data_IF_868729657974
#
_entry.id   IF_868729657974
#
_cell.length_a   1.000
_cell.length_b   1.000
_cell.length_c   1.000
_cell.angle_alpha   90.00
_cell.angle_beta   90.00
_cell.angle_gamma   90.00
#
_symmetry.space_group_name_H-M   'P 1'
#
loop_
_entity.id
_entity.type
_entity.pdbx_description
1 polymer ?
#
# COMPACT_ATOMS: atom_id res chain seq x y z
N UNK A 1 -5.10 -30.34 -1.89
CA UNK A 1 -3.77 -31.61 -1.79
C UNK A 1 -4.80 -32.03 -3.56
N UNK A 2 -5.42 -31.76 -3.53
CA UNK A 2 -6.22 -31.77 -5.45
C UNK A 2 -5.80 -30.82 -6.52
N UNK A 3 -5.91 -29.38 -5.73
CA UNK A 3 -4.86 -28.54 -6.72
C UNK A 3 -3.79 -28.53 -6.49
N UNK A 4 -3.43 -28.95 -6.06
CA UNK A 4 -1.77 -29.01 -5.86
C UNK A 4 -1.20 -30.02 -7.03
N UNK A 5 -1.75 -31.23 -6.83
CA UNK A 5 -1.76 -32.40 -8.01
C UNK A 5 -2.15 -31.53 -9.74
N UNK A 6 -3.24 -30.88 -9.46
CA UNK A 6 -4.13 -30.46 -11.04
C UNK A 6 -2.57 -29.34 -11.49
N UNK A 7 -2.21 -29.15 -10.48
CA UNK A 7 -0.85 -27.75 -10.62
C UNK A 7 0.18 -28.31 -11.25
N UNK A 8 0.51 -29.45 -10.91
CA UNK A 8 1.72 -30.11 -10.90
C UNK A 8 1.66 -31.57 -12.54
N UNK A 9 0.28 -31.77 -12.79
CA UNK A 9 0.43 -32.48 -14.42
C UNK A 9 -1.06 -31.76 -15.31
N UNK A 10 -0.75 -29.91 -14.85
CA UNK A 10 -1.90 -29.63 -15.12
C UNK A 10 -1.03 -29.56 -17.20
N UNK A 11 -2.20 -29.92 -17.94
CA UNK A 11 -1.52 -29.73 -19.39
C UNK A 11 -2.66 -29.13 -20.30
N UNK A 12 -3.53 -27.91 -19.61
CA UNK A 12 -4.44 -27.06 -20.34
C UNK A 12 -3.65 -25.85 -20.87
N UNK A 13 -4.43 -24.91 -21.46
CA UNK A 13 -3.50 -23.54 -22.29
C UNK A 13 -3.74 -22.61 -21.11
N UNK A 14 -4.68 -22.47 -20.18
CA UNK A 14 -4.61 -21.40 -19.09
C UNK A 14 -4.28 -21.98 -18.26
N UNK A 15 -3.12 -21.88 -17.37
CA UNK A 15 -2.29 -22.19 -16.01
C UNK A 15 -2.91 -21.18 -14.88
N UNK A 16 -3.17 -19.97 -15.52
CA UNK A 16 -3.90 -18.84 -14.88
C UNK A 16 -5.21 -18.96 -13.80
N UNK A 17 -5.92 -19.90 -14.66
CA UNK A 17 -7.57 -20.43 -13.93
C UNK A 17 -7.07 -21.51 -13.05
N UNK A 18 -5.80 -22.01 -13.07
CA UNK A 18 -6.01 -22.98 -11.95
C UNK A 18 -5.75 -22.08 -10.98
N UNK A 19 -4.88 -21.58 -10.78
CA UNK A 19 -4.36 -20.32 -9.83
C UNK A 19 -5.72 -19.94 -9.51
N UNK A 20 -5.78 -19.29 -9.77
CA UNK A 20 -7.16 -18.53 -9.69
C UNK A 20 -8.40 -19.18 -8.86
N UNK A 21 -8.68 -20.67 -9.50
CA UNK A 21 -9.63 -20.97 -8.61
C UNK A 21 -8.87 -21.81 -6.87
N UNK A 22 -7.82 -22.25 -7.25
CA UNK A 22 -6.66 -22.39 -6.25
C UNK A 22 -6.67 -21.13 -5.01
N UNK A 23 -6.36 -20.31 -5.21
CA UNK A 23 -6.56 -18.99 -4.52
C UNK A 23 -8.29 -18.57 -3.94
N UNK A 24 -8.78 -19.22 -4.48
CA UNK A 24 -10.49 -18.48 -4.62
C UNK A 24 -11.29 -19.41 -3.46
N UNK A 25 -10.73 -20.54 -3.62
CA UNK A 25 -10.86 -22.38 -2.80
C UNK A 25 -9.74 -21.58 -1.23
N UNK A 26 -9.10 -20.90 -1.57
CA UNK A 26 -8.47 -20.95 -0.17
C UNK A 26 -8.49 -19.67 0.74
N UNK A 27 -9.01 -18.88 0.34
CA UNK A 27 -10.03 -18.47 0.64
C UNK A 27 -11.05 -18.32 1.53
N UNK A 28 -12.44 -18.84 0.92
CA UNK A 28 -13.28 -19.78 1.19
C UNK A 28 -12.51 -20.67 2.19
N UNK A 29 -12.15 -21.49 2.11
CA UNK A 29 -11.89 -22.59 3.41
C UNK A 29 -11.22 -22.22 4.76
N UNK A 30 -10.32 -20.75 4.35
CA UNK A 30 -10.12 -19.76 5.65
C UNK A 30 -10.24 -18.55 5.58
N UNK A 31 -11.82 -18.35 5.82
CA UNK A 31 -12.18 -16.75 6.39
C UNK A 31 -11.81 -16.01 7.26
N UNK A 32 -10.98 -16.65 8.15
CA UNK A 32 -10.54 -16.09 9.37
C UNK A 32 -8.65 -15.26 8.46
N UNK A 33 -8.60 -15.62 7.41
CA UNK A 33 -6.81 -15.21 6.97
C UNK A 33 -6.27 -16.60 7.81
N UNK A 34 -6.75 -17.69 8.18
CA UNK A 34 -6.10 -19.20 8.42
C UNK A 34 -4.72 -18.47 8.85
N UNK A 35 -4.44 -19.09 10.13
CA UNK A 35 -3.19 -19.34 11.10
C UNK A 35 -2.17 -19.61 10.21
N UNK A 36 -1.26 -18.74 10.03
CA UNK A 36 -0.05 -19.19 9.15
C UNK A 36 0.12 -19.26 7.55
N UNK A 37 -0.02 -18.18 7.38
CA UNK A 37 0.36 -18.07 5.93
C UNK A 37 0.37 -18.63 4.35
N UNK A 38 -0.88 -19.77 4.67
CA UNK A 38 -1.25 -20.50 3.30
C UNK A 38 -1.52 -20.11 2.22
N UNK A 39 -2.27 -19.07 2.15
CA UNK A 39 -2.65 -17.78 1.23
C UNK A 39 -1.59 -16.79 0.64
N UNK A 40 -1.11 -16.31 1.33
CA UNK A 40 0.09 -16.10 1.24
C UNK A 40 1.79 -17.02 0.68
N UNK A 41 1.49 -17.93 0.72
CA UNK A 41 2.37 -19.29 0.12
C UNK A 41 1.77 -19.27 -0.97
N UNK A 42 0.29 -19.49 -0.87
CA UNK A 42 -0.39 -20.19 -2.27
C UNK A 42 0.23 -18.79 -3.32
N UNK A 43 0.11 -17.76 -2.96
CA UNK A 43 0.28 -16.70 -3.77
C UNK A 43 1.46 -16.41 -4.46
N UNK A 44 2.41 -16.27 -3.80
CA UNK A 44 3.63 -16.63 -4.05
C UNK A 44 4.18 -17.48 -4.87
N UNK A 45 3.74 -18.65 -4.49
CA UNK A 45 3.80 -19.89 -5.69
C UNK A 45 3.16 -19.69 -6.82
N UNK A 46 1.97 -18.96 -6.52
CA UNK A 46 1.29 -18.57 -8.31
C UNK A 46 1.96 -17.61 -8.93
N UNK A 47 2.67 -16.35 -7.84
CA UNK A 47 3.30 -15.20 -8.85
C UNK A 47 4.43 -15.96 -9.17
N UNK A 48 5.37 -16.87 -8.75
CA UNK A 48 6.66 -17.80 -9.45
C UNK A 48 6.38 -17.76 -10.62
N UNK A 49 5.06 -19.27 -10.24
CA UNK A 49 4.82 -20.08 -11.50
C UNK A 49 4.60 -18.92 -12.84
N UNK A 50 3.94 -18.29 -12.74
CA UNK A 50 3.34 -17.11 -14.11
C UNK A 50 4.07 -16.05 -14.23
N UNK A 51 5.15 -15.94 -13.84
CA UNK A 51 6.09 -15.07 -13.81
C UNK A 51 7.34 -15.10 -14.90
N UNK A 52 7.01 -13.83 -16.06
CA UNK A 52 7.66 -13.82 -16.60
C UNK A 52 6.45 -13.99 -18.04
N UNK A 53 5.42 -14.35 -17.93
CA UNK A 53 4.07 -15.22 -19.12
C UNK A 53 3.43 -14.00 -19.31
N UNK A 54 3.95 -13.09 -19.90
CA UNK A 54 3.54 -11.40 -20.89
C UNK A 54 2.21 -11.67 -21.48
N UNK A 55 1.38 -13.06 -21.76
CA UNK A 55 0.26 -13.56 -22.21
C UNK A 55 -0.74 -12.70 -20.94
N UNK A 56 -0.57 -13.03 -20.05
CA UNK A 56 -1.19 -12.38 -19.03
C UNK A 56 -0.93 -11.15 -17.82
N UNK A 57 -0.06 -10.24 -18.95
CA UNK A 57 0.00 -8.72 -18.39
C UNK A 57 -1.28 -7.85 -18.48
N UNK A 58 -1.96 -7.94 -19.59
CA UNK A 58 -3.54 -7.64 -19.76
C UNK A 58 -4.31 -8.09 -19.20
N UNK A 59 -4.27 -9.65 -18.39
CA UNK A 59 -5.38 -10.27 -18.00
C UNK A 59 -5.36 -9.77 -16.65
N UNK A 60 -6.90 -8.96 -16.39
CA UNK A 60 -7.17 -8.87 -15.04
C UNK A 60 -7.32 -9.67 -13.90
N UNK A 61 -7.63 -10.60 -14.14
CA UNK A 61 -7.39 -11.68 -13.35
C UNK A 61 -5.70 -11.82 -12.94
N UNK A 62 -4.67 -12.02 -13.42
CA UNK A 62 -3.38 -11.73 -13.30
C UNK A 62 -2.88 -10.48 -12.40
N UNK A 63 -3.51 -9.37 -12.68
CA UNK A 63 -3.03 -7.66 -12.23
C UNK A 63 -3.73 -8.12 -10.84
N UNK A 64 -5.30 -8.87 -10.44
CA UNK A 64 -6.01 -9.07 -9.34
C UNK A 64 -5.07 -10.06 -8.52
N UNK A 65 -4.36 -10.75 -8.93
CA UNK A 65 -2.98 -11.95 -7.76
C UNK A 65 -2.56 -11.17 -7.53
N UNK A 66 -1.63 -10.10 -8.28
CA UNK A 66 -0.70 -9.53 -7.73
C UNK A 66 -1.50 -8.25 -7.04
N UNK A 67 -2.07 -7.55 -7.12
CA UNK A 67 -2.94 -6.94 -5.83
C UNK A 67 -3.19 -7.77 -5.02
N UNK A 68 -3.58 -8.91 -4.46
CA UNK A 68 -3.54 -9.81 -3.17
C UNK A 68 -2.50 -9.94 -2.64
N UNK A 69 -1.44 -10.12 -3.67
CA UNK A 69 -0.19 -10.86 -3.33
C UNK A 69 0.67 -9.46 -2.08
N UNK A 70 0.22 -7.79 -2.71
CA UNK A 70 0.68 -6.95 -2.75
C UNK A 70 -0.09 -6.70 -1.26
N UNK A 71 -1.38 -7.05 -0.87
CA UNK A 71 -2.08 -7.08 0.49
C UNK A 71 -1.23 -7.57 1.43
N UNK A 72 -0.63 -9.13 1.22
CA UNK A 72 -0.12 -9.39 1.84
C UNK A 72 1.32 -8.87 2.40
N UNK A 73 1.83 -7.91 1.99
CA UNK A 73 3.37 -7.31 1.70
C UNK A 73 3.68 -6.44 2.60
N UNK A 74 4.30 -6.15 3.59
CA UNK A 74 4.77 -5.31 4.63
C UNK A 74 4.89 -3.66 4.02
N UNK A 75 4.90 -3.82 2.72
CA UNK A 75 5.52 -2.69 1.84
C UNK A 75 4.52 -2.23 0.55
N UNK A 76 3.23 -2.47 -0.15
CA UNK A 76 2.73 -2.08 -0.97
C UNK A 76 3.25 -1.34 -1.62
N UNK A 77 3.61 -0.39 -1.66
CA UNK A 77 3.85 0.30 -2.63
C UNK A 77 5.27 0.08 -3.48
N UNK A 78 5.65 -0.50 -3.28
CA UNK A 78 7.07 -1.20 -3.83
C UNK A 78 6.46 -2.49 -4.90
N UNK A 79 5.70 -2.76 -4.62
CA UNK A 79 4.78 -3.88 -5.27
C UNK A 79 4.17 -2.75 -6.88
N UNK A 80 3.70 -1.60 -6.30
CA UNK A 80 3.14 -0.94 -7.73
C UNK A 80 3.88 -0.38 -8.51
N UNK A 81 4.96 -0.12 -8.17
CA UNK A 81 6.22 0.80 -8.90
C UNK A 81 6.74 -0.74 -9.74
N UNK A 82 7.21 -1.65 -9.12
CA UNK A 82 7.56 -3.00 -10.00
C UNK A 82 6.51 -3.19 -11.07
N UNK A 83 5.07 -3.61 -10.98
CA UNK A 83 4.20 -3.78 -11.80
C UNK A 83 4.26 -2.55 -12.75
N UNK A 84 4.15 -1.88 -12.59
CA UNK A 84 4.70 -0.85 -13.42
C UNK A 84 6.01 -0.42 -14.78
N UNK A 85 6.88 -1.18 -13.50
CA UNK A 85 8.26 -0.90 -14.42
C UNK A 85 8.18 -2.37 -15.52
N UNK A 86 7.31 -3.58 -15.05
CA UNK A 86 7.25 -4.91 -15.37
C UNK A 86 6.25 -4.36 -16.53
N UNK A 87 5.74 -3.56 -16.78
CA UNK A 87 4.29 -3.23 -17.90
C UNK A 87 3.13 -4.48 -17.13
N UNK A 88 3.64 -4.69 -16.22
CA UNK A 88 2.14 -5.85 -15.98
C UNK A 88 0.79 -4.69 -15.47
N UNK A 89 -0.74 -5.24 -15.90
CA UNK A 89 -1.43 -4.33 -15.60
C UNK A 89 -1.41 -3.04 -15.96
N UNK A 90 -0.67 -2.68 -16.72
CA UNK A 90 -0.54 -1.12 -16.95
C UNK A 90 -1.61 -0.51 -18.20
N UNK A 91 -2.24 -1.29 -18.50
CA UNK A 91 -3.61 -1.49 -19.76
C UNK A 91 -4.86 -1.28 -18.72
N UNK A 92 -4.97 -1.72 -17.74
CA UNK A 92 -6.46 -2.03 -16.53
C UNK A 92 -5.96 -0.48 -15.51
N UNK A 93 -7.41 -0.32 -15.76
CA UNK A 93 -7.51 0.75 -15.01
C UNK A 93 -7.37 0.91 -13.31
N UNK A 94 -7.87 -0.96 -12.98
CA UNK A 94 -7.57 -1.32 -11.75
C UNK A 94 -6.12 -1.35 -10.75
N UNK A 95 -5.34 -0.92 -11.86
CA UNK A 95 -3.84 -0.97 -10.91
C UNK A 95 -3.64 0.61 -10.47
N UNK A 96 -4.33 2.05 -11.37
CA UNK A 96 -4.15 2.95 -11.08
C UNK A 96 -4.95 3.69 -9.77
N UNK A 97 -6.32 3.08 -9.81
CA UNK A 97 -7.09 3.20 -9.17
C UNK A 97 -6.64 2.74 -7.45
N UNK A 98 -6.06 1.41 -7.40
CA UNK A 98 -5.93 0.60 -6.21
C UNK A 98 -4.36 1.41 -5.82
N UNK A 99 -3.70 1.85 -6.43
CA UNK A 99 -1.99 2.10 -6.53
C UNK A 99 -2.55 3.65 -5.68
N UNK A 100 -2.92 4.60 -6.51
CA UNK A 100 -3.61 6.01 -5.81
C UNK A 100 -4.45 6.19 -4.96
N UNK A 101 -5.13 4.43 -4.39
CA UNK A 101 -5.81 4.81 -2.93
C UNK A 101 -5.17 4.52 -1.93
N UNK A 102 -4.08 3.42 -2.07
CA UNK A 102 -3.22 3.60 -1.23
C UNK A 102 -2.06 4.64 -0.96
N UNK A 103 -1.72 5.43 -2.36
CA UNK A 103 -1.20 6.69 -1.98
C UNK A 103 -1.87 7.59 -0.93
N UNK A 104 -2.55 7.37 -1.48
CA UNK A 104 -3.97 8.75 -0.21
C UNK A 104 -3.86 8.26 1.15
N UNK A 105 -4.24 6.84 1.17
CA UNK A 105 -3.91 6.61 2.66
C UNK A 105 -3.31 6.41 3.69
N UNK A 106 -1.59 6.79 2.69
CA UNK A 106 -0.25 7.63 3.08
C UNK A 106 -0.06 9.39 3.15
N UNK A 107 -1.81 9.89 3.25
CA UNK A 107 -1.22 11.23 3.08
C UNK A 107 -0.96 11.41 1.49
N UNK A 108 -0.35 10.80 0.66
CA UNK A 108 0.50 11.61 -0.31
C UNK A 108 -0.23 11.80 -1.87
N UNK A 109 -1.01 12.64 -1.49
CA UNK A 109 -2.28 13.49 -2.31
C UNK A 109 -1.51 13.65 -3.80
N UNK A 110 -0.55 14.12 -3.57
CA UNK A 110 0.27 15.11 -5.16
C UNK A 110 0.74 13.81 -5.83
N UNK A 111 1.14 12.35 -4.72
CA UNK A 111 1.54 11.31 -5.99
C UNK A 111 0.10 10.28 -5.91
N UNK A 112 -0.33 10.32 -5.39
CA UNK A 112 -1.85 9.55 -5.99
C UNK A 112 -2.58 10.41 -7.30
N UNK A 113 -2.69 11.94 -7.25
CA UNK A 113 -2.96 12.62 -8.68
C UNK A 113 -1.98 11.92 -9.99
N UNK A 114 -0.71 12.20 -9.34
CA UNK A 114 0.15 12.03 -10.75
C UNK A 114 -0.43 10.30 -11.31
N UNK A 115 -0.52 9.77 -10.16
CA UNK A 115 -0.43 8.46 -10.78
C UNK A 115 -2.28 7.89 -11.15
N UNK A 116 -2.65 8.81 -10.83
CA UNK A 116 -3.90 8.47 -12.12
C UNK A 116 -3.88 9.57 -13.41
N UNK A 117 -2.87 10.64 -13.39
CA UNK A 117 -2.66 11.34 -14.60
C UNK A 117 -2.35 10.45 -15.56
N UNK A 118 -1.39 9.54 -14.76
CA UNK A 118 -0.59 8.44 -15.60
C UNK A 118 -1.76 7.51 -16.31
N UNK A 119 -2.76 6.92 -15.44
CA UNK A 119 -3.50 5.64 -16.12
C UNK A 119 -4.03 6.18 -17.19
N UNK A 120 -4.84 8.01 -17.04
CA UNK A 120 -5.54 8.28 -17.93
C UNK A 120 -4.74 8.62 -19.25
N UNK A 121 -3.55 9.16 -19.38
CA UNK A 121 -2.77 9.21 -20.29
C UNK A 121 -2.58 7.75 -21.27
N UNK A 122 -2.39 6.78 -20.52
CA UNK A 122 -2.04 5.35 -20.55
C UNK A 122 -3.46 4.93 -21.01
N UNK A 123 -4.21 5.91 -21.03
CA UNK A 123 -5.96 5.12 -21.92
C UNK A 123 -6.00 3.89 -20.69
N UNK A 124 -6.00 3.34 -19.88
CA UNK A 124 -6.62 2.11 -19.28
C UNK A 124 -7.55 1.94 -18.82
N UNK A 125 -8.29 1.05 -19.20
CA UNK A 125 -9.26 0.49 -19.59
C UNK A 125 -9.85 -0.25 -17.90
N UNK A 126 -11.48 0.02 -17.26
CA UNK A 126 -12.35 1.06 -18.02
C UNK A 126 -12.07 2.62 -17.93
N UNK A 127 -11.88 3.29 -18.63
CA UNK A 127 -11.22 4.76 -18.83
C UNK A 127 -12.95 5.77 -17.91
N UNK A 128 -13.57 4.79 -18.16
CA UNK A 128 -14.85 5.54 -17.54
C UNK A 128 -14.68 5.74 -15.92
N UNK A 129 -14.35 4.16 -15.46
CA UNK A 129 -14.21 4.02 -14.22
C UNK A 129 -13.23 4.69 -13.47
N UNK A 130 -12.00 4.92 -13.98
CA UNK A 130 -10.81 5.72 -13.63
C UNK A 130 -10.99 6.88 -13.63
N UNK A 131 -11.81 7.79 -14.75
CA UNK A 131 -11.65 8.89 -14.19
C UNK A 131 -13.18 9.32 -13.30
N UNK A 132 -14.40 8.52 -12.97
CA UNK A 132 -14.95 7.99 -12.21
C UNK A 132 -14.50 8.32 -10.83
N UNK A 133 -13.27 7.75 -10.38
CA UNK A 133 -12.24 7.45 -9.57
C UNK A 133 -11.44 8.90 -9.36
N UNK A 134 -11.06 9.29 -9.58
CA UNK A 134 -10.08 10.40 -10.24
C UNK A 134 -10.87 11.36 -9.77
N UNK A 135 -12.08 11.84 -10.06
CA UNK A 135 -13.01 12.80 -9.59
C UNK A 135 -13.07 12.81 -8.39
N UNK A 136 -14.00 11.67 -7.96
CA UNK A 136 -13.70 11.22 -6.46
C UNK A 136 -12.60 11.67 -5.19
N UNK A 137 -11.78 11.00 -6.08
CA UNK A 137 -10.35 11.47 -4.98
C UNK A 137 -9.80 13.12 -5.02
N UNK A 138 -10.02 13.57 -6.36
CA UNK A 138 -10.29 15.01 -5.95
C UNK A 138 -11.50 15.89 -5.18
N UNK A 139 -12.57 15.55 -4.67
CA UNK A 139 -13.35 15.95 -4.45
C UNK A 139 -12.96 15.55 -2.62
N UNK A 140 -12.49 14.18 -2.50
CA UNK A 140 -11.89 13.88 -1.19
C UNK A 140 -11.19 14.64 -0.76
N UNK A 141 -9.78 15.40 -1.57
CA UNK A 141 -8.80 15.92 -1.36
C UNK A 141 -8.89 17.38 -1.62
N UNK A 142 -10.30 17.86 -2.28
CA UNK A 142 -10.83 19.48 -2.05
C UNK A 142 -11.47 19.30 -0.43
N UNK A 143 -12.21 18.65 -0.19
CA UNK A 143 -13.37 18.45 0.87
C UNK A 143 -11.93 18.55 2.22
N UNK A 144 -10.87 17.73 2.64
CA UNK A 144 -9.84 17.42 3.68
C UNK A 144 -9.08 19.21 3.58
N UNK A 145 -8.94 19.71 2.23
CA UNK A 145 -8.28 20.95 2.23
C UNK A 145 -8.99 22.21 2.84
N UNK A 146 -10.38 22.07 2.62
CA UNK A 146 -11.30 22.82 3.02
C UNK A 146 -11.63 23.14 4.67
N UNK A 147 -11.45 21.72 5.35
CA UNK A 147 -11.90 21.40 6.66
C UNK A 147 -10.65 21.92 7.07
N UNK A 148 -9.34 21.60 6.82
CA UNK A 148 -8.48 21.85 7.44
C UNK A 148 -8.02 23.55 7.28
N UNK A 149 -8.42 24.19 6.33
CA UNK A 149 -7.93 25.43 6.38
C UNK A 149 -9.15 26.23 7.43
N UNK A 150 -10.40 25.58 7.32
CA UNK A 150 -11.36 26.50 8.50
C UNK A 150 -10.94 26.31 9.96
N UNK A 151 -10.07 24.82 9.99
CA UNK A 151 -9.93 24.32 11.59
C UNK A 151 -8.77 25.53 11.86
N UNK A 152 -8.04 26.31 11.03
CA UNK A 152 -6.81 26.89 11.17
C UNK A 152 -7.03 28.70 11.50
N UNK A 153 -8.57 28.30 10.71
CA UNK A 153 -9.12 30.40 11.05
C UNK A 153 -9.96 30.43 12.53
N UNK A 154 -9.89 29.09 12.64
CA UNK A 154 -10.89 29.56 14.11
C UNK A 154 -10.10 29.54 15.51
N UNK A 155 -8.88 29.32 14.88
CA UNK A 155 -7.63 29.17 16.21
C UNK A 155 -7.20 30.80 16.45
N UNK A 156 -7.58 32.29 15.87
CA UNK A 156 -7.08 33.24 16.09
C UNK A 156 -8.30 34.13 16.75
N UNK A 157 -9.60 33.60 17.39
CA UNK A 157 -10.71 33.85 18.37
C UNK A 157 -11.07 32.88 19.23
N UNK A 158 -10.81 32.28 20.01
CA UNK A 158 -11.36 31.87 21.14
C UNK A 158 -10.69 32.35 22.46
N UNK A 159 -10.93 33.63 22.96
CA UNK A 159 -10.12 33.09 24.68
C UNK A 159 -10.00 32.50 25.92
N UNK A 160 -9.88 31.38 25.90
CA UNK A 160 -9.60 30.63 26.86
C UNK A 160 -7.93 30.05 27.26
N UNK A 161 -7.57 30.08 28.51
CA UNK A 161 -6.38 30.20 28.94
C UNK A 161 -5.77 28.78 28.57
N UNK A 162 -5.38 29.42 27.88
CA UNK A 162 -4.06 27.71 26.80
C UNK A 162 -3.00 27.70 27.62
N UNK A 163 -2.51 26.78 28.84
CA UNK A 163 -0.99 27.11 29.33
C UNK A 163 -0.51 25.97 28.02
N UNK A 164 -0.05 26.30 27.32
CA UNK A 164 0.97 26.06 26.20
C UNK A 164 1.75 24.68 26.78
N UNK A 165 1.15 23.14 26.15
CA UNK A 165 1.74 22.38 26.53
C UNK A 165 3.09 22.50 26.11
N UNK A 166 4.45 22.56 26.63
CA UNK A 166 5.62 22.13 26.16
C UNK A 166 6.22 21.62 25.21
N UNK A 167 5.56 21.88 23.56
CA UNK A 167 6.11 21.82 22.54
C UNK A 167 7.83 20.67 22.58
N UNK A 168 8.09 19.60 22.33
CA UNK A 168 9.34 18.85 22.62
C UNK A 168 9.86 19.01 21.52
N UNK A 169 11.30 20.18 21.63
CA UNK A 169 12.18 20.30 21.30
C UNK A 169 12.94 19.19 20.67
N UNK A 170 13.19 18.87 19.39
CA UNK A 170 13.81 17.92 19.25
C UNK A 170 15.42 17.91 19.56
N UNK A 171 16.36 17.52 19.86
CA UNK A 171 17.51 17.39 20.51
C UNK A 171 18.03 18.72 21.35
N UNK A 172 16.67 18.80 22.38
CA UNK A 172 17.37 20.08 23.09
C UNK A 172 17.91 19.72 24.24
N UNK A 173 19.16 20.63 24.47
CA UNK A 173 19.95 20.43 25.98
C UNK A 173 19.27 20.52 27.19
N UNK A 174 19.75 19.42 27.48
CA UNK A 174 19.39 19.14 29.16
C UNK A 174 19.49 19.80 30.25
N UNK A 175 18.86 21.08 30.36
CA UNK A 175 19.31 21.68 31.85
C UNK A 175 19.55 21.67 32.84
N UNK A 176 20.51 21.35 33.36
CA UNK A 176 20.78 20.42 34.76
C UNK A 176 20.28 21.60 36.34
N UNK A 177 19.89 21.32 37.24
CA UNK A 177 19.48 22.50 38.18
C UNK A 177 20.64 21.97 39.12
N UNK A 178 21.41 23.07 39.43
CA UNK A 178 22.57 23.30 40.64
C UNK A 178 23.78 23.51 39.96
N UNK A 179 24.58 24.20 40.90
CA UNK A 179 25.78 24.39 40.80
C UNK A 179 27.03 23.37 40.54
N UNK A 180 26.28 22.51 39.87
CA UNK A 180 27.42 21.51 39.82
C UNK A 180 27.34 20.76 38.58
N UNK A 181 28.37 20.92 37.21
CA UNK A 181 28.01 20.02 36.06
C UNK A 181 27.76 18.88 36.04
N UNK A 182 26.56 18.76 35.50
CA UNK A 182 25.80 17.83 35.28
C UNK A 182 26.46 17.09 34.50
N UNK A 183 27.16 15.75 34.04
CA UNK A 183 27.62 14.81 33.07
C UNK A 183 26.14 14.15 33.03
N UNK A 184 25.81 13.74 31.78
CA UNK A 184 25.11 12.43 31.45
C UNK A 184 25.23 11.39 31.72
N UNK A 185 24.23 10.42 32.39
CA UNK A 185 25.18 9.00 32.97
C UNK A 185 25.44 8.40 31.76
N UNK A 186 26.32 8.13 31.15
CA UNK A 186 26.75 7.11 30.35
C UNK A 186 26.27 5.26 30.19
N UNK A 187 24.91 5.42 30.34
CA UNK A 187 23.69 3.74 29.85
C UNK A 187 24.53 3.39 28.29
N UNK A 188 25.39 3.29 28.34
CA UNK A 188 25.72 2.09 27.24
C UNK A 188 25.14 0.71 27.01
N UNK A 189 24.08 0.45 26.73
CA UNK A 189 23.62 -0.69 26.42
C UNK A 189 23.71 -1.50 24.95
N UNK A 190 24.83 -1.87 24.80
CA UNK A 190 25.36 -2.42 23.79
C UNK A 190 26.81 -4.02 24.39
N UNK A 191 26.37 -4.88 24.42
CA UNK A 191 27.86 -5.63 24.65
C UNK A 191 28.83 -6.09 23.78
N UNK A 192 30.19 -5.97 24.01
CA UNK A 192 31.25 -6.23 23.24
C UNK A 192 30.99 -6.92 22.16
N UNK A 193 30.54 -6.89 20.72
CA UNK A 193 30.97 -7.74 19.53
C UNK A 193 32.50 -8.42 20.06
N UNK A 194 32.50 -9.31 20.17
CA UNK A 194 34.08 -10.12 20.28
C UNK A 194 34.35 -10.15 19.40
#
# INVERSE_FOLDING_TARGET
REFEAEIRFYSGDDPLDVWERYIKWTEQTFPGGGKDGNLTAVLERAVRALHGQQRYYKDPRYLNLWLKFGDCCNEPLDLYSYLCSQEIGTTLALLYITWAEALEARGSFRKADLIFQEGLQRKAEPLDKLQAHHKQFQARVSRQTLLALEENADGDNMGLLEIAEPQRSSLADLKGRGKKKVRAPISRVGDAVK
#
